data_IF_525121755463
#
_entry.id   IF_525121755463
#
_cell.length_a   1.000
_cell.length_b   1.000
_cell.length_c   1.000
_cell.angle_alpha   90.00
_cell.angle_beta   90.00
_cell.angle_gamma   90.00
#
_symmetry.space_group_name_H-M   'P 1'
#
loop_
_entity.id
_entity.type
_entity.pdbx_description
1 polymer ?
#
# COMPACT_ATOMS: atom_id res chain seq x y z
N UNK A 1 16.00 16.62 8.72
CA UNK A 1 15.34 15.46 8.63
C UNK A 1 13.88 16.07 7.43
N UNK A 2 13.86 15.24 6.45
CA UNK A 2 13.00 15.70 5.33
C UNK A 2 11.40 15.08 5.58
N UNK A 3 10.19 16.10 5.69
CA UNK A 3 9.38 16.10 5.79
C UNK A 3 8.29 14.98 4.20
N UNK A 4 7.79 14.31 4.52
CA UNK A 4 7.27 13.47 3.28
C UNK A 4 5.82 14.03 3.71
N UNK A 5 5.12 14.82 2.52
CA UNK A 5 3.90 15.36 2.55
C UNK A 5 2.95 13.79 1.87
N UNK A 6 2.08 13.18 1.89
CA UNK A 6 1.64 11.93 1.72
C UNK A 6 0.72 12.43 0.15
N UNK A 7 -0.09 13.38 0.13
CA UNK A 7 -1.27 14.26 -0.37
C UNK A 7 0.20 14.40 -1.82
N UNK A 8 1.01 15.19 -1.69
CA UNK A 8 1.80 15.52 -2.57
C UNK A 8 2.63 14.82 -3.35
N UNK A 9 2.83 13.10 -2.88
CA UNK A 9 3.55 12.16 -3.29
C UNK A 9 2.16 11.33 -4.29
N UNK A 10 0.85 11.71 -3.57
CA UNK A 10 0.23 10.75 -4.53
C UNK A 10 -0.10 11.73 -5.74
N UNK A 11 -0.24 12.99 -5.59
CA UNK A 11 -0.46 14.02 -7.04
C UNK A 11 0.97 13.81 -8.29
N UNK A 12 1.80 12.91 -7.63
CA UNK A 12 2.98 12.41 -8.75
C UNK A 12 3.11 11.51 -9.55
N UNK A 13 1.80 10.53 -9.20
CA UNK A 13 1.50 9.52 -10.00
C UNK A 13 0.09 9.13 -10.19
N UNK A 14 -0.25 8.80 -11.31
CA UNK A 14 -1.85 8.05 -11.39
C UNK A 14 -2.04 6.78 -11.73
N UNK A 15 -1.16 5.94 -11.91
CA UNK A 15 -1.08 4.27 -12.47
C UNK A 15 -1.69 3.94 -11.03
N UNK A 16 -1.93 2.47 -11.02
CA UNK A 16 -2.65 1.37 -10.91
C UNK A 16 -1.65 0.38 -10.39
N UNK A 17 -1.62 0.21 -8.79
CA UNK A 17 -0.93 -1.14 -8.87
C UNK A 17 0.96 -0.92 -8.97
N UNK A 18 1.27 0.22 -8.93
CA UNK A 18 2.46 0.69 -8.78
C UNK A 18 3.21 0.99 -7.60
N UNK A 19 3.76 0.25 -6.83
CA UNK A 19 4.31 1.01 -5.34
C UNK A 19 5.38 2.09 -5.37
N UNK A 20 5.10 3.24 -5.13
CA UNK A 20 6.39 4.12 -5.17
C UNK A 20 6.93 4.07 -3.74
N UNK A 21 8.29 3.77 -3.20
CA UNK A 21 8.94 4.03 -1.95
C UNK A 21 8.96 5.35 -1.93
N UNK A 22 8.24 5.96 -0.59
CA UNK A 22 8.74 7.35 0.09
C UNK A 22 9.52 7.27 0.97
N UNK A 23 9.86 6.31 1.78
CA UNK A 23 10.96 6.06 3.12
C UNK A 23 11.18 4.84 3.47
N UNK A 24 12.08 4.82 4.11
CA UNK A 24 12.98 3.98 4.69
C UNK A 24 13.13 3.98 6.36
N UNK A 25 12.72 3.25 7.22
CA UNK A 25 12.69 2.78 8.48
C UNK A 25 13.05 1.67 9.70
N UNK A 26 14.33 1.39 9.84
CA UNK A 26 14.21 -0.07 10.19
C UNK A 26 14.65 -1.27 9.30
N UNK A 27 14.67 -0.62 8.31
CA UNK A 27 15.19 -1.57 6.97
C UNK A 27 13.46 -1.97 6.27
N UNK A 28 12.34 -1.43 6.86
CA UNK A 28 11.10 -1.23 6.22
C UNK A 28 11.26 -0.58 5.24
N UNK A 29 10.49 -0.75 4.31
CA UNK A 29 9.94 0.32 3.19
C UNK A 29 8.41 1.33 3.16
N UNK A 30 8.74 2.44 3.57
CA UNK A 30 7.05 3.01 3.33
C UNK A 30 7.01 3.07 1.99
N UNK A 31 5.69 2.68 1.60
CA UNK A 31 5.05 3.01 -0.11
C UNK A 31 3.83 3.32 0.03
N UNK A 32 3.40 4.13 -1.13
CA UNK A 32 2.41 4.74 -1.76
C UNK A 32 1.91 3.86 -2.90
N UNK A 33 0.87 3.70 -2.76
CA UNK A 33 -0.04 3.02 -4.13
C UNK A 33 -1.57 3.43 -4.37
N UNK A 34 -2.03 3.27 -5.62
CA UNK A 34 -3.12 3.66 -5.92
C UNK A 34 -3.73 2.35 -6.20
N UNK A 35 -4.54 1.18 -5.63
CA UNK A 35 -4.95 0.42 -6.00
C UNK A 35 -6.78 0.44 -6.85
N UNK A 36 -7.06 -0.30 -7.67
CA UNK A 36 -8.40 -0.09 -8.19
C UNK A 36 -8.68 -1.80 -8.75
N UNK A 37 -9.63 -2.37 -8.51
CA UNK A 37 -10.26 -3.54 -9.07
C UNK A 37 -9.41 -4.56 -7.94
N UNK A 38 -9.31 -5.92 -8.78
CA UNK A 38 -8.67 -7.21 -7.88
C UNK A 38 -7.30 -7.41 -7.85
N UNK A 39 -6.65 -8.22 -7.03
CA UNK A 39 -5.03 -8.32 -7.10
C UNK A 39 -5.17 -9.93 -6.98
N UNK A 40 -4.05 -10.54 -7.78
CA UNK A 40 -3.69 -11.59 -7.72
C UNK A 40 -3.36 -12.21 -5.96
N UNK A 41 -3.79 -13.10 -5.55
CA UNK A 41 -3.90 -14.30 -4.44
C UNK A 41 -2.25 -14.52 -4.26
N UNK A 42 -1.68 -13.79 -3.38
CA UNK A 42 0.16 -14.41 -2.73
C UNK A 42 0.17 -14.06 -1.18
N UNK A 43 1.23 -14.53 -0.72
CA UNK A 43 1.30 -14.56 0.45
C UNK A 43 3.07 -14.55 0.78
N UNK A 44 3.59 -13.46 1.60
CA UNK A 44 4.84 -13.23 2.20
C UNK A 44 5.03 -14.37 3.61
N UNK A 45 5.57 -15.12 3.32
CA UNK A 45 6.37 -16.33 4.11
C UNK A 45 6.95 -15.58 5.28
N UNK A 46 7.69 -14.63 5.26
CA UNK A 46 8.82 -14.22 6.11
C UNK A 46 8.47 -12.81 6.88
N UNK A 47 7.05 -11.84 6.53
CA UNK A 47 6.75 -10.97 6.72
C UNK A 47 5.41 -10.30 7.01
N UNK A 48 5.20 -9.38 8.00
CA UNK A 48 3.93 -9.00 7.66
C UNK A 48 3.92 -7.79 6.86
N UNK A 49 2.57 -7.28 6.22
CA UNK A 49 2.64 -6.38 5.54
C UNK A 49 1.50 -5.59 5.92
N UNK A 50 1.33 -4.17 6.22
CA UNK A 50 0.62 -3.29 6.77
C UNK A 50 -0.05 -2.48 5.54
N UNK A 51 -1.54 -2.22 5.59
CA UNK A 51 -2.07 -1.80 4.71
C UNK A 51 -2.82 -0.23 5.62
N UNK A 52 -2.65 0.64 5.10
CA UNK A 52 -2.86 1.77 5.70
C UNK A 52 -4.04 2.53 4.44
N UNK A 53 -5.15 2.48 5.00
CA UNK A 53 -6.27 3.23 3.66
C UNK A 53 -6.23 4.87 3.91
N UNK A 54 -5.68 5.34 2.84
CA UNK A 54 -5.81 7.15 3.17
C UNK A 54 -7.10 7.49 2.41
N UNK A 55 -7.71 6.94 1.34
CA UNK A 55 -9.03 7.23 0.90
C UNK A 55 -9.31 5.95 -0.21
N UNK A 56 -10.65 6.32 0.24
CA UNK A 56 -11.34 5.27 -0.10
C UNK A 56 -11.71 3.93 0.92
N UNK A 57 -11.75 2.49 0.26
CA UNK A 57 -12.67 1.49 0.85
C UNK A 57 -11.12 0.80 -0.30
N UNK A 58 -10.61 -0.40 0.86
CA UNK A 58 -9.59 -1.55 0.44
C UNK A 58 -10.56 -2.87 1.02
N UNK A 59 -11.39 -3.37 0.58
CA UNK A 59 -11.53 -4.79 0.51
C UNK A 59 -10.26 -6.08 0.69
N UNK A 60 -10.03 -6.74 1.58
CA UNK A 60 -8.99 -7.83 1.69
C UNK A 60 -9.92 -9.20 1.65
N UNK A 61 -9.74 -9.71 0.72
CA UNK A 61 -10.46 -10.66 0.71
C UNK A 61 -9.10 -11.97 1.15
N UNK A 62 -9.75 -12.85 2.39
CA UNK A 62 -8.24 -13.98 2.93
C UNK A 62 -9.42 -15.37 2.36
N UNK A 63 -8.80 -16.67 2.69
CA UNK A 63 -9.56 -18.06 1.79
C UNK A 63 -10.58 -17.92 2.39
N UNK A 64 -11.00 -17.66 3.66
CA UNK A 64 -11.85 -17.59 4.67
C UNK A 64 -13.25 -16.82 5.35
N UNK A 65 -12.44 -15.53 4.92
CA UNK A 65 -12.97 -14.54 4.92
C UNK A 65 -12.95 -13.65 4.14
N UNK A 66 -13.35 -12.06 3.90
CA UNK A 66 -13.91 -10.64 3.71
C UNK A 66 -13.41 -9.43 4.85
N UNK A 67 -12.64 -8.97 4.62
CA UNK A 67 -12.32 -7.96 6.00
C UNK A 67 -12.32 -6.40 4.98
N UNK A 68 -13.16 -5.23 5.40
CA UNK A 68 -13.23 -4.04 4.71
C UNK A 68 -12.57 -2.72 5.95
#
# INVERSE_FOLDING_TARGET
>A
MHVVNIEEKFNLFQDHWHPRIVGELNNQQVKLAKLLGEFVWHSHANEDELFLVIKGTLQMEFRDRVVT
#
